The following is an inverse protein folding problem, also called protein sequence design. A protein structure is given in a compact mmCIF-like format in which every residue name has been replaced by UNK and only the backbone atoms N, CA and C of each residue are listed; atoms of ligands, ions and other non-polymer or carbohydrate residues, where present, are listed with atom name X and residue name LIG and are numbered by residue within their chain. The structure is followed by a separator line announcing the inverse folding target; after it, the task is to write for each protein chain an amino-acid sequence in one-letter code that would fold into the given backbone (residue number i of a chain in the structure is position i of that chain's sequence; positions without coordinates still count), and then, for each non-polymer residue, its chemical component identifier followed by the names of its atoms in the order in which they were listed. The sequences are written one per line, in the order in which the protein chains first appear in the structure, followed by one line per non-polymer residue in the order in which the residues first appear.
data_IF_676487322492
#
_entry.id   IF_676487322492
#
_cell.length_a   1.000
_cell.length_b   1.000
_cell.length_c   1.000
_cell.angle_alpha   90.00
_cell.angle_beta   90.00
_cell.angle_gamma   90.00
#
_symmetry.space_group_name_H-M   'P 1'
#
loop_
_entity.id
_entity.type
_entity.pdbx_description
1 polymer ?
#
# COMPACT_ATOMS: atom_id res chain seq x y z
N UNK A 1 -41.50 -18.83 -3.53
CA UNK A 1 -40.09 -19.35 -4.55
C UNK A 1 -39.81 -20.54 -3.77
N UNK A 2 -40.58 -21.79 -3.55
CA UNK A 2 -40.21 -22.60 -2.82
C UNK A 2 -38.83 -23.39 -3.33
N UNK A 3 -37.85 -23.84 -2.35
CA UNK A 3 -36.59 -24.11 -2.77
C UNK A 3 -36.93 -25.47 -2.22
N UNK A 4 -36.50 -26.64 -2.91
CA UNK A 4 -37.12 -28.19 -2.74
C UNK A 4 -35.88 -28.49 -1.23
N UNK A 5 -35.72 -29.81 -0.54
CA UNK A 5 -35.22 -29.77 0.69
C UNK A 5 -34.44 -31.67 0.09
N UNK A 6 -34.26 -32.07 -1.06
CA UNK A 6 -33.83 -33.40 -1.51
C UNK A 6 -32.24 -33.32 -2.14
N UNK A 7 -31.36 -32.10 -1.53
CA UNK A 7 -30.14 -32.09 -1.91
C UNK A 7 -28.94 -32.40 -0.59
N UNK A 8 -29.52 -32.88 0.63
CA UNK A 8 -29.17 -32.96 2.14
C UNK A 8 -28.43 -34.44 2.34
N UNK A 9 -29.27 -35.44 1.86
CA UNK A 9 -29.08 -36.57 2.14
C UNK A 9 -28.17 -37.22 1.26
N UNK A 10 -27.10 -37.42 0.71
CA UNK A 10 -26.16 -38.11 -0.15
C UNK A 10 -24.68 -37.91 0.33
N UNK A 11 -24.51 -37.55 1.08
CA UNK A 11 -23.36 -37.29 1.59
C UNK A 11 -22.43 -38.01 3.34
N UNK A 12 -23.12 -39.12 3.22
CA UNK A 12 -23.18 -39.89 5.06
C UNK A 12 -23.09 -41.02 5.14
N UNK A 13 -22.54 -41.49 3.71
CA UNK A 13 -22.49 -43.03 3.63
C UNK A 13 -21.31 -43.85 2.89
N UNK A 14 -19.96 -42.78 3.20
CA UNK A 14 -18.96 -43.62 2.37
C UNK A 14 -17.75 -43.69 3.24
N UNK A 15 -17.86 -42.75 4.32
CA UNK A 15 -16.23 -43.13 5.36
C UNK A 15 -16.58 -43.69 6.20
N UNK A 16 -17.51 -45.01 6.55
CA UNK A 16 -17.79 -45.83 7.94
C UNK A 16 -17.07 -47.05 7.60
N UNK A 17 -16.46 -47.21 6.58
CA UNK A 17 -16.48 -49.05 6.66
C UNK A 17 -15.14 -48.88 6.00
N UNK A 18 -13.73 -47.94 6.04
CA UNK A 18 -12.82 -48.29 5.87
C UNK A 18 -11.99 -47.94 6.76
N UNK A 19 -11.89 -47.48 8.29
CA UNK A 19 -11.55 -48.06 9.15
C UNK A 19 -11.51 -48.79 10.26
N UNK A 20 -12.40 -49.71 9.95
CA UNK A 20 -12.40 -50.68 10.86
C UNK A 20 -11.42 -52.43 10.28
N UNK A 21 -11.16 -51.97 8.99
CA UNK A 21 -9.88 -53.00 8.63
C UNK A 21 -8.72 -52.84 8.59
N UNK A 22 -8.37 -51.36 8.91
CA UNK A 22 -7.41 -51.28 8.89
C UNK A 22 -6.45 -51.29 10.63
N UNK A 23 -7.49 -51.49 11.46
CA UNK A 23 -7.02 -51.54 12.77
C UNK A 23 -6.76 -53.37 12.98
N UNK A 24 -6.99 -53.81 12.59
CA UNK A 24 -7.38 -55.67 12.46
C UNK A 24 -6.03 -56.02 12.40
N UNK A 25 -5.28 -54.92 11.19
CA UNK A 25 -4.09 -55.97 10.61
C UNK A 25 -3.08 -55.78 11.42
N UNK A 26 -3.14 -54.20 12.30
CA UNK A 26 -2.08 -53.95 13.00
C UNK A 26 -1.51 -54.85 14.47
N UNK A 27 -2.37 -54.86 14.98
CA UNK A 27 -2.56 -55.88 16.37
C UNK A 27 -2.17 -57.67 16.02
N UNK A 28 -1.90 -57.71 15.03
CA UNK A 28 -1.28 -58.79 14.83
C UNK A 28 0.43 -59.31 14.98
N UNK A 29 0.87 -58.56 14.87
CA UNK A 29 2.58 -58.42 14.37
C UNK A 29 3.48 -58.28 15.48
N UNK A 30 3.16 -57.67 16.66
CA UNK A 30 3.36 -56.93 17.99
C UNK A 30 3.91 -58.01 18.92
N UNK A 31 3.86 -59.28 18.81
CA UNK A 31 4.22 -60.53 19.45
C UNK A 31 5.87 -60.49 19.58
N UNK A 32 6.70 -60.20 20.81
CA UNK A 32 7.68 -60.60 21.31
C UNK A 32 9.27 -60.31 20.48
N UNK A 33 9.34 -58.82 21.31
CA UNK A 33 10.60 -58.45 21.02
C UNK A 33 11.25 -57.62 22.37
N UNK A 34 12.35 -58.41 23.11
CA UNK A 34 13.04 -58.17 24.33
C UNK A 34 12.82 -56.57 24.63
N UNK A 35 11.91 -55.60 26.38
CA UNK A 35 11.99 -54.95 26.55
C UNK A 35 13.44 -54.25 27.65
N UNK A 36 14.59 -55.10 27.13
CA UNK A 36 15.64 -54.99 27.59
C UNK A 36 16.74 -53.95 27.60
N UNK A 37 16.80 -52.97 26.79
CA UNK A 37 17.79 -52.03 26.50
C UNK A 37 17.43 -50.41 26.37
N UNK A 38 16.04 -49.74 26.67
CA UNK A 38 16.19 -48.60 26.78
C UNK A 38 16.48 -48.10 28.25
N UNK A 39 17.10 -48.67 29.62
CA UNK A 39 17.49 -47.95 30.40
C UNK A 39 19.08 -47.32 30.68
N UNK A 40 19.48 -47.02 29.46
CA UNK A 40 21.01 -46.62 29.21
C UNK A 40 21.36 -45.12 28.93
N UNK A 41 20.25 -44.56 28.10
CA UNK A 41 20.21 -43.62 27.16
C UNK A 41 19.15 -42.27 28.38
N UNK A 42 20.41 -42.10 29.68
CA UNK A 42 20.38 -40.94 30.45
C UNK A 42 20.80 -39.95 29.70
N UNK A 43 21.03 -39.46 28.46
CA UNK A 43 21.54 -38.07 28.20
C UNK A 43 21.00 -36.75 28.76
N UNK A 44 21.83 -36.76 29.92
CA UNK A 44 21.66 -35.16 30.41
C UNK A 44 22.57 -34.17 29.89
N UNK A 45 21.39 -33.36 28.84
CA UNK A 45 22.35 -31.96 28.48
C UNK A 45 22.87 -31.30 29.76
N UNK A 46 24.28 -31.32 29.26
CA UNK A 46 24.83 -30.23 30.01
C UNK A 46 25.16 -28.92 29.18
N UNK A 47 23.64 -28.02 29.83
CA UNK A 47 23.77 -27.20 29.56
C UNK A 47 25.10 -26.62 30.12
N UNK A 48 25.78 -26.17 29.18
CA UNK A 48 27.31 -25.45 29.53
C UNK A 48 26.53 -23.74 29.52
N UNK A 49 26.21 -23.19 30.39
CA UNK A 49 25.83 -22.33 30.83
C UNK A 49 26.72 -20.92 29.54
N UNK A 50 26.27 -20.48 29.10
CA UNK A 50 26.68 -19.27 28.19
C UNK A 50 26.69 -18.47 29.04
N UNK A 51 27.55 -17.17 29.11
CA UNK A 51 26.86 -15.81 30.19
C UNK A 51 26.02 -15.24 29.36
N UNK A 52 24.91 -14.38 29.90
CA UNK A 52 24.10 -14.07 29.69
C UNK A 52 24.11 -12.76 28.54
N UNK A 53 25.83 -12.51 29.52
CA UNK A 53 26.45 -11.05 28.44
C UNK A 53 26.15 -11.53 26.93
N UNK A 54 26.56 -12.73 26.39
CA UNK A 54 27.35 -12.64 24.77
C UNK A 54 25.85 -13.14 24.33
N UNK A 55 24.53 -13.03 25.42
CA UNK A 55 23.59 -13.36 24.17
C UNK A 55 22.49 -11.94 24.39
N UNK A 56 23.18 -10.89 25.29
CA UNK A 56 22.49 -9.99 25.54
C UNK A 56 22.95 -8.96 24.33
N UNK A 57 24.49 -8.98 24.28
CA UNK A 57 25.34 -8.42 22.29
C UNK A 57 24.87 -8.80 21.26
N UNK A 58 24.34 -10.49 21.28
CA UNK A 58 24.19 -10.71 19.99
C UNK A 58 22.76 -10.42 19.63
N UNK A 59 21.86 -10.33 20.61
CA UNK A 59 20.55 -9.73 20.14
C UNK A 59 20.64 -7.92 20.16
N UNK A 60 21.52 -7.34 21.33
CA UNK A 60 21.86 -5.89 20.91
C UNK A 60 22.36 -5.24 19.29
N UNK A 61 23.12 -6.33 19.11
CA UNK A 61 24.13 -6.54 17.52
C UNK A 61 22.86 -6.76 16.48
N UNK A 62 21.68 -7.70 16.85
CA UNK A 62 20.99 -7.72 15.73
C UNK A 62 19.70 -6.72 15.68
N UNK A 63 19.53 -6.15 17.20
CA UNK A 63 18.28 -4.91 17.39
C UNK A 63 19.19 -3.53 16.15
N UNK A 64 20.74 -3.43 16.21
CA UNK A 64 21.24 -2.63 15.76
C UNK A 64 21.44 -2.31 14.12
N UNK A 65 21.70 -3.67 13.78
CA UNK A 65 21.74 -4.06 12.60
C UNK A 65 20.33 -4.02 11.89
N UNK A 66 19.20 -4.00 12.56
CA UNK A 66 17.38 -3.88 12.28
C UNK A 66 17.27 -2.50 12.08
N UNK A 67 18.36 -1.40 12.63
CA UNK A 67 18.10 -0.17 12.69
C UNK A 67 18.60 0.89 12.19
N UNK A 68 19.33 0.06 11.11
CA UNK A 68 20.66 0.59 10.11
C UNK A 68 19.62 0.65 9.00
N UNK A 69 18.92 -0.18 8.21
CA UNK A 69 17.57 -0.73 7.25
C UNK A 69 16.97 0.18 7.21
N UNK A 70 16.50 1.54 8.01
CA UNK A 70 15.66 2.03 7.49
C UNK A 70 15.98 3.44 6.77
N UNK A 71 16.95 3.34 5.93
CA UNK A 71 17.07 4.95 5.17
C UNK A 71 17.14 4.87 3.85
N UNK A 72 15.45 4.64 3.11
CA UNK A 72 15.09 4.53 2.27
C UNK A 72 14.41 6.02 1.78
N UNK A 73 14.59 6.40 0.37
CA UNK A 73 13.12 7.30 0.03
C UNK A 73 11.80 6.87 0.22
N UNK A 74 11.42 7.27 1.52
CA UNK A 74 10.03 6.67 2.27
C UNK A 74 9.28 7.74 2.11
N UNK A 75 8.19 7.82 2.91
CA UNK A 75 6.89 8.93 2.83
C UNK A 75 7.57 9.56 3.99
N UNK A 76 8.65 9.11 5.05
CA UNK A 76 9.37 10.21 5.67
C UNK A 76 10.70 10.78 5.31
N UNK A 77 11.14 11.98 5.76
CA UNK A 77 10.28 12.96 6.33
C UNK A 77 9.24 13.36 5.11
N UNK A 78 8.11 13.58 5.76
CA UNK A 78 7.13 14.39 4.60
C UNK A 78 7.14 15.70 4.59
N UNK A 79 6.26 16.24 3.24
CA UNK A 79 6.74 17.55 2.84
C UNK A 79 5.18 18.06 2.47
N UNK A 80 4.90 19.38 3.08
CA UNK A 80 3.77 19.84 2.98
C UNK A 80 2.36 19.48 3.62
N UNK A 81 1.23 20.13 3.71
CA UNK A 81 0.43 20.56 4.80
C UNK A 81 -0.35 18.63 4.87
N UNK A 82 -0.50 18.16 3.60
CA UNK A 82 -1.60 16.89 3.41
C UNK A 82 -0.50 16.15 3.97
N UNK A 83 0.77 16.30 3.67
CA UNK A 83 1.82 14.51 4.22
C UNK A 83 1.97 14.96 5.28
N UNK A 84 2.25 16.12 6.01
CA UNK A 84 2.77 15.94 7.87
C UNK A 84 1.14 15.72 8.31
N UNK A 85 0.07 15.89 8.00
CA UNK A 85 -1.14 15.42 8.57
C UNK A 85 -1.07 13.94 8.28
N UNK A 86 -0.85 13.34 7.27
CA UNK A 86 -1.13 12.06 6.81
C UNK A 86 0.18 11.41 7.89
N UNK A 87 1.37 12.25 8.29
CA UNK A 87 2.17 11.31 8.82
C UNK A 87 1.71 11.42 10.43
N UNK A 88 0.90 12.40 10.66
CA UNK A 88 0.30 12.24 12.28
C UNK A 88 -0.23 11.59 12.44
N UNK A 89 -1.07 11.61 11.68
CA UNK A 89 -2.43 10.28 11.54
C UNK A 89 -1.41 8.95 12.24
N UNK A 90 -0.68 8.29 11.27
CA UNK A 90 0.24 7.39 11.12
C UNK A 90 0.92 7.35 12.63
N UNK A 91 1.42 8.30 12.95
CA UNK A 91 2.53 8.15 14.49
C UNK A 91 1.22 7.76 15.71
N UNK A 92 0.29 8.52 15.53
CA UNK A 92 -0.96 8.48 16.79
C UNK A 92 -1.38 6.93 16.39
N UNK A 93 -1.75 6.73 15.09
CA UNK A 93 -2.24 5.15 15.03
C UNK A 93 -1.20 4.35 15.51
N UNK A 94 -0.36 4.33 14.86
CA UNK A 94 0.86 3.51 15.73
C UNK A 94 1.15 3.51 16.95
N UNK A 95 1.20 4.76 17.51
CA UNK A 95 1.91 4.79 19.26
C UNK A 95 0.29 4.05 19.90
N UNK A 96 -0.69 4.10 19.35
CA UNK A 96 -2.12 3.51 19.63
C UNK A 96 -2.06 2.43 19.90
N UNK A 97 -1.69 1.56 18.63
CA UNK A 97 -1.41 0.24 18.25
C UNK A 97 -0.24 -0.28 19.43
N UNK A 98 0.65 0.32 19.37
CA UNK A 98 1.89 -0.47 20.08
C UNK A 98 1.21 -0.16 21.71
N UNK A 99 0.63 0.54 21.87
CA UNK A 99 0.48 0.47 23.47
C UNK A 99 -0.60 -0.55 24.25
N UNK A 100 -0.72 -1.43 22.88
CA UNK A 100 -1.59 -2.75 23.12
C UNK A 100 -0.82 -3.59 22.70
N UNK A 101 -0.26 -3.85 21.25
CA UNK A 101 0.61 -5.12 21.08
C UNK A 101 2.08 -4.99 22.06
N UNK A 102 2.42 -4.07 22.30
CA UNK A 102 3.99 -4.32 23.47
C UNK A 102 3.16 -5.10 24.70
N UNK A 103 2.73 -4.68 25.62
CA UNK A 103 1.79 -5.33 26.81
C UNK A 103 1.79 -6.72 26.01
N UNK A 104 0.62 -6.49 25.09
CA UNK A 104 0.62 -8.18 24.86
C UNK A 104 1.47 -9.26 24.71
N UNK A 105 2.54 -8.73 23.92
CA UNK A 105 3.55 -9.41 23.76
C UNK A 105 4.35 -9.89 24.80
N UNK A 106 5.09 -9.12 25.57
CA UNK A 106 5.12 -9.07 26.80
C UNK A 106 4.86 -9.67 27.89
N UNK A 107 2.99 -10.06 28.50
CA UNK A 107 2.43 -10.93 28.33
C UNK A 107 2.76 -12.16 28.46
N UNK A 108 2.19 -12.63 27.20
CA UNK A 108 2.79 -13.88 26.15
C UNK A 108 3.82 -14.83 26.85
N UNK A 109 4.88 -13.99 26.54
CA UNK A 109 5.90 -14.33 27.03
C UNK A 109 6.45 -14.81 28.17
N UNK A 110 5.75 -13.23 29.30
CA UNK A 110 6.02 -13.95 30.19
C UNK A 110 4.78 -15.01 30.79
N UNK A 111 3.80 -15.17 30.50
CA UNK A 111 3.01 -16.42 30.70
C UNK A 111 3.70 -17.70 30.14
N UNK A 112 4.36 -18.12 28.55
CA UNK A 112 4.92 -18.79 28.71
C UNK A 112 6.38 -19.03 29.42
N UNK A 113 6.96 -18.09 29.95
CA UNK A 113 7.67 -18.43 31.19
C UNK A 113 7.55 -19.13 31.95
N UNK A 114 6.68 -18.22 32.69
CA UNK A 114 6.03 -18.32 34.03
C UNK A 114 5.41 -19.79 33.97
N UNK A 115 4.47 -20.40 33.23
CA UNK A 115 3.87 -21.30 32.95
C UNK A 115 4.79 -22.68 32.89
N UNK A 116 5.69 -22.62 31.93
CA UNK A 116 6.84 -23.64 31.87
C UNK A 116 7.05 -24.93 32.63
N UNK A 117 6.70 -26.00 31.89
CA UNK A 117 7.04 -27.44 32.74
C UNK A 117 8.00 -27.76 33.69
N UNK A 118 9.31 -26.76 33.58
CA UNK A 118 10.21 -26.92 34.76
C UNK A 118 9.67 -25.47 35.56
N UNK A 119 9.02 -25.23 35.87
CA UNK A 119 8.29 -23.98 37.29
C UNK A 119 7.31 -25.20 38.34
N UNK A 120 8.06 -25.50 39.19
CA UNK A 120 7.26 -25.87 40.40
C UNK A 120 6.73 -25.19 41.24
N UNK A 121 7.01 -23.77 40.41
CA UNK A 121 6.10 -22.19 41.88
C UNK A 121 5.08 -22.04 40.88
N UNK A 122 4.46 -22.63 39.59
CA UNK A 122 3.41 -22.26 38.68
C UNK A 122 2.17 -23.26 39.11
N UNK A 123 1.03 -22.66 39.55
CA UNK A 123 -0.18 -23.54 39.83
C UNK A 123 -0.78 -23.92 39.17
N UNK A 124 -0.63 -25.13 38.82
CA UNK A 124 -1.62 -25.53 37.69
C UNK A 124 -3.28 -25.99 38.35
N UNK A 125 -3.81 -25.47 37.44
CA UNK A 125 -5.55 -25.47 37.28
C UNK A 125 -6.11 -26.14 36.17
N UNK A 126 -6.43 -27.07 35.69
CA UNK A 126 -6.57 -27.86 34.85
C UNK A 126 -8.04 -27.54 34.69
N UNK A 127 -9.10 -27.34 35.85
CA UNK A 127 -10.59 -26.96 35.62
C UNK A 127 -10.30 -25.10 35.31
N UNK A 128 -9.58 -24.27 35.55
CA UNK A 128 -9.47 -23.39 35.18
C UNK A 128 -10.20 -22.96 33.40
N UNK A 129 -12.22 -23.01 32.96
CA UNK A 129 -12.46 -22.69 32.21
C UNK A 129 -12.89 -21.35 31.74
N UNK A 130 -13.40 -20.46 32.83
CA UNK A 130 -14.15 -19.19 32.51
C UNK A 130 -13.95 -18.75 33.75
N UNK A 131 -13.85 -17.30 33.23
CA UNK A 131 -13.76 -15.76 33.95
C UNK A 131 -14.20 -15.10 33.10
N UNK A 132 -15.39 -14.30 33.74
CA UNK A 132 -15.97 -13.14 33.19
C UNK A 132 -15.34 -11.93 33.82
N UNK A 133 -14.34 -11.97 34.19
CA UNK A 133 -13.51 -10.85 34.92
C UNK A 133 -12.35 -10.77 33.79
N UNK A 134 -12.01 -11.79 33.53
CA UNK A 134 -10.86 -11.62 32.16
C UNK A 134 -11.53 -11.54 30.88
N UNK A 135 -12.47 -11.82 30.73
CA UNK A 135 -13.25 -12.09 29.82
C UNK A 135 -14.11 -10.62 29.14
N UNK A 136 -14.20 -10.02 30.22
CA UNK A 136 -14.84 -8.59 30.20
C UNK A 136 -13.53 -7.74 29.66
N UNK A 137 -12.74 -7.90 30.42
CA UNK A 137 -10.90 -7.13 29.77
C UNK A 137 -10.82 -7.31 28.87
N UNK A 138 -10.38 -8.44 27.75
CA UNK A 138 -9.96 -8.82 26.77
C UNK A 138 -10.95 -8.91 25.72
N UNK A 139 -12.15 -8.36 25.74
CA UNK A 139 -13.00 -8.05 24.66
C UNK A 139 -12.85 -6.65 25.19
N UNK A 140 -13.04 -5.87 25.72
CA UNK A 140 -13.10 -4.40 26.25
C UNK A 140 -12.12 -3.48 25.68
N UNK A 141 -10.64 -3.79 25.83
CA UNK A 141 -9.71 -3.38 25.55
C UNK A 141 -9.77 -3.42 23.90
N UNK A 142 -9.55 -4.23 23.05
CA UNK A 142 -9.67 -4.39 21.71
C UNK A 142 -11.13 -3.30 20.61
N UNK A 143 -12.29 -3.41 21.76
CA UNK A 143 -13.45 -2.30 21.14
C UNK A 143 -13.04 -1.31 21.40
N UNK A 144 -12.86 -1.02 22.35
CA UNK A 144 -12.09 0.35 22.69
C UNK A 144 -11.26 1.39 21.85
N UNK A 145 -10.23 0.38 21.76
CA UNK A 145 -9.37 0.49 20.72
C UNK A 145 -9.83 0.65 19.40
N UNK A 146 -10.37 0.13 19.01
CA UNK A 146 -11.18 0.20 17.52
C UNK A 146 -12.03 1.03 17.16
N UNK A 147 -12.66 1.64 18.28
CA UNK A 147 -13.37 2.72 18.46
C UNK A 147 -12.67 4.04 18.74
N UNK A 148 -11.40 4.20 19.22
CA UNK A 148 -10.51 5.14 19.41
C UNK A 148 -9.84 5.29 18.17
N UNK A 149 -9.65 4.66 17.08
CA UNK A 149 -8.77 4.56 16.03
C UNK A 149 -9.63 4.58 14.68
N UNK A 150 -10.97 3.98 14.88
CA UNK A 150 -11.83 4.66 14.16
C UNK A 150 -12.50 6.04 13.81
N UNK A 151 -12.27 6.36 15.24
CA UNK A 151 -12.26 8.36 15.32
C UNK A 151 -11.16 8.77 14.94
N UNK A 152 -10.24 8.65 14.74
CA UNK A 152 -8.73 9.19 14.54
C UNK A 152 -8.80 9.07 13.04
N UNK A 153 -9.17 7.77 12.33
CA UNK A 153 -9.46 7.72 11.11
C UNK A 153 -10.58 8.56 10.22
N UNK A 154 -12.01 8.81 11.11
CA UNK A 154 -12.83 9.39 10.59
C UNK A 154 -12.30 10.92 10.63
N UNK A 155 -11.65 11.30 11.54
CA UNK A 155 -11.60 12.75 11.77
C UNK A 155 -10.35 12.95 10.36
N UNK A 156 -9.34 12.14 10.07
CA UNK A 156 -8.22 12.61 9.22
C UNK A 156 -8.71 12.44 8.16
N UNK A 157 -9.86 11.25 7.61
CA UNK A 157 -10.34 11.28 6.05
C UNK A 157 -11.07 12.26 5.88
N UNK A 158 -11.87 13.15 6.77
CA UNK A 158 -12.80 14.21 6.62
C UNK A 158 -11.36 15.31 6.61
N UNK A 159 -10.90 15.71 7.69
CA UNK A 159 -9.53 17.08 7.37
C UNK A 159 -8.61 17.24 6.39
N UNK A 160 -8.32 15.59 5.88
CA UNK A 160 -7.41 15.29 4.52
C UNK A 160 -7.86 14.65 3.56
N UNK A 161 -9.13 15.18 3.08
CA UNK A 161 -10.20 14.59 1.87
C UNK A 161 -9.41 16.06 0.55
N UNK A 162 -8.44 14.80 -0.12
CA UNK A 162 -7.86 15.07 -1.67
C UNK A 162 -8.66 15.90 -2.13
N UNK A 163 -9.76 16.48 -2.34
CA UNK A 163 -10.44 17.30 -3.12
C UNK A 163 -10.72 18.70 -2.37
N UNK A 164 -10.74 18.78 -0.91
CA UNK A 164 -10.80 19.78 -0.03
C UNK A 164 -9.47 20.77 -0.16
N UNK A 165 -9.91 22.14 -0.76
CA UNK A 165 -8.94 23.16 -0.57
C UNK A 165 -8.16 23.39 0.09
N UNK A 166 -6.80 23.39 0.38
CA UNK A 166 -5.49 23.75 1.20
C UNK A 166 -5.51 25.42 1.72
N UNK A 167 -6.02 25.77 3.32
CA UNK A 167 -5.95 26.84 3.81
C UNK A 167 -4.47 27.89 2.84
N UNK A 168 -4.76 29.28 2.10
CA UNK A 168 -3.97 29.76 2.15
C UNK A 168 -4.53 31.14 1.69
N UNK A 169 -4.17 32.14 1.71
CA UNK A 169 -4.18 33.49 0.90
C UNK A 169 -3.73 33.45 -0.25
N UNK A 170 -3.21 32.50 -0.92
CA UNK A 170 -2.69 32.89 -3.00
C UNK A 170 -3.47 31.77 -3.11
N UNK A 171 -4.01 32.65 -4.35
CA UNK A 171 -4.85 31.52 -5.64
C UNK A 171 -4.26 29.91 -5.53
N UNK A 172 -4.94 29.15 -5.87
CA UNK A 172 -3.73 27.85 -6.01
C UNK A 172 -3.25 27.70 -7.71
N UNK A 173 -2.54 27.27 -7.59
CA UNK A 173 -1.90 26.78 -9.25
C UNK A 173 -3.07 26.25 -9.76
N UNK A 174 -3.20 25.91 -10.55
CA UNK A 174 -4.11 25.03 -11.61
C UNK A 174 -3.22 23.81 -12.70
N UNK A 175 -3.01 22.69 -12.46
CA UNK A 175 -2.21 21.85 -12.90
C UNK A 175 -3.20 20.59 -13.59
N UNK A 176 -3.59 20.69 -14.66
CA UNK A 176 -4.35 19.42 -15.43
C UNK A 176 -3.69 17.81 -15.53
N UNK A 177 -3.52 16.74 -14.87
CA UNK A 177 -2.69 15.69 -15.29
C UNK A 177 -3.64 15.05 -15.85
N UNK A 178 -3.16 13.92 -16.54
CA UNK A 178 -3.68 12.88 -17.88
C UNK A 178 -2.63 11.73 -17.64
N UNK A 179 -3.34 10.74 -16.83
CA UNK A 179 -2.79 9.10 -17.45
C UNK A 179 -2.47 9.12 -18.46
N UNK A 180 -1.83 8.78 -19.15
CA UNK A 180 -1.14 7.86 -20.24
C UNK A 180 -0.43 6.22 -20.22
N UNK A 181 -1.10 5.71 -20.94
CA UNK A 181 0.07 4.19 -20.78
C UNK A 181 1.45 4.64 -20.76
N UNK A 182 1.43 4.16 -19.20
CA UNK A 182 3.12 4.06 -18.71
C UNK A 182 3.88 6.39 -18.62
N UNK A 183 2.85 6.95 -18.63
CA UNK A 183 3.38 8.12 -18.81
C UNK A 183 2.28 9.10 -17.97
N UNK A 184 2.88 10.31 -18.12
CA UNK A 184 2.20 11.13 -17.32
C UNK A 184 2.13 12.49 -18.23
N UNK A 185 0.97 13.31 -18.19
CA UNK A 185 0.96 14.83 -19.46
C UNK A 185 0.72 15.67 -18.09
N UNK A 186 1.19 16.55 -17.73
CA UNK A 186 0.94 17.65 -17.21
C UNK A 186 0.63 18.99 -17.74
N UNK A 187 -0.77 19.55 -18.15
CA UNK A 187 -1.07 20.91 -18.20
C UNK A 187 -0.98 22.12 -17.49
N UNK A 188 -0.28 23.09 -17.72
CA UNK A 188 -0.62 24.51 -16.90
C UNK A 188 -1.17 25.33 -17.55
N UNK A 189 -2.99 25.57 -17.42
CA UNK A 189 -3.56 26.23 -18.31
C UNK A 189 -3.66 27.77 -18.07
N UNK A 190 -2.86 28.41 -17.18
CA UNK A 190 -2.95 29.65 -16.58
C UNK A 190 -1.65 30.19 -17.57
N UNK A 191 -0.59 29.24 -17.68
CA UNK A 191 0.87 29.18 -18.11
C UNK A 191 0.90 28.56 -19.83
N UNK A 192 -0.10 28.31 -20.33
CA UNK A 192 -0.06 27.64 -21.70
C UNK A 192 0.74 26.50 -22.10
N UNK A 193 1.07 25.64 -21.34
CA UNK A 193 2.61 24.89 -21.96
C UNK A 193 2.03 23.64 -21.12
N UNK A 194 2.63 22.41 -21.57
CA UNK A 194 2.72 21.12 -21.19
C UNK A 194 3.78 20.58 -20.95
N UNK A 195 3.90 19.46 -19.88
CA UNK A 195 5.23 18.82 -19.52
C UNK A 195 5.19 17.23 -19.67
N UNK A 196 5.99 16.35 -19.89
CA UNK A 196 5.41 14.78 -19.67
C UNK A 196 6.58 14.35 -18.96
N UNK A 197 6.39 13.83 -17.95
CA UNK A 197 6.72 12.99 -16.99
C UNK A 197 7.81 13.79 -16.28
N UNK A 198 7.54 15.17 -16.03
CA UNK A 198 8.02 16.49 -14.94
C UNK A 198 7.23 17.55 -14.70
N UNK A 199 6.93 17.59 -13.74
CA UNK A 199 6.27 18.44 -12.78
C UNK A 199 6.70 19.52 -11.83
N UNK A 200 6.76 20.75 -11.99
CA UNK A 200 7.05 21.18 -11.51
C UNK A 200 6.36 22.60 -10.86
N UNK A 201 6.39 22.90 -9.06
CA UNK A 201 5.26 23.35 -8.60
C UNK A 201 5.93 24.28 -7.77
N UNK A 202 5.41 25.76 -7.37
CA UNK A 202 5.87 27.21 -6.55
C UNK A 202 6.35 26.26 -5.31
N UNK A 203 6.79 26.60 -4.31
CA UNK A 203 6.88 26.24 -3.04
C UNK A 203 6.15 27.28 -2.34
N UNK A 204 4.99 27.10 -0.97
CA UNK A 204 4.31 27.31 -0.21
C UNK A 204 3.12 27.82 -0.79
N UNK A 205 2.75 27.57 -2.12
CA UNK A 205 1.59 27.61 -2.90
C UNK A 205 1.01 26.39 -3.39
N UNK A 206 -0.27 26.41 -2.52
CA UNK A 206 -1.14 25.04 -3.35
C UNK A 206 -1.27 24.96 -5.04
N UNK A 207 -1.37 23.64 -4.94
CA UNK A 207 -1.39 23.00 -6.58
C UNK A 207 -2.76 22.41 -6.28
N UNK A 208 -4.01 22.93 -7.11
CA UNK A 208 -4.93 22.27 -7.38
C UNK A 208 -4.89 21.40 -9.39
N UNK A 209 -5.02 20.16 -8.25
CA UNK A 209 -4.97 19.20 -9.28
C UNK A 209 -6.64 18.98 -10.05
N UNK A 210 -6.51 18.75 -11.63
CA UNK A 210 -7.80 17.81 -12.01
C UNK A 210 -6.67 17.00 -13.01
N UNK A 211 -7.58 15.70 -12.36
CA UNK A 211 -7.00 14.79 -13.20
C UNK A 211 -7.99 13.24 -13.74
N UNK A 212 -7.52 13.13 -15.21
CA UNK A 212 -8.12 12.06 -16.31
C UNK A 212 -7.15 11.11 -16.53
N UNK A 213 -7.99 10.14 -17.15
CA UNK A 213 -7.05 9.07 -17.88
C UNK A 213 -7.66 9.08 -18.90
N UNK A 214 -6.63 9.07 -19.62
CA UNK A 214 -6.89 8.93 -21.24
C UNK A 214 -7.22 7.29 -21.57
N UNK A 215 -6.77 6.06 -20.64
CA UNK A 215 -7.33 4.62 -21.03
C UNK A 215 -7.59 4.42 -19.79
N UNK A 216 -6.67 3.31 -19.31
CA UNK A 216 -6.80 2.56 -17.69
C UNK A 216 -6.63 3.30 -16.51
N UNK A 217 -7.52 2.81 -15.42
CA UNK A 217 -7.29 3.49 -14.47
C UNK A 217 -5.87 3.74 -13.39
N UNK A 218 -5.12 4.52 -13.24
CA UNK A 218 -3.88 5.01 -12.79
C UNK A 218 -4.21 5.32 -11.46
N UNK A 219 -3.14 6.12 -10.68
CA UNK A 219 -3.32 6.02 -9.25
C UNK A 219 -2.21 7.03 -9.20
N UNK A 220 -2.79 8.19 -8.90
CA UNK A 220 -1.24 9.60 -8.80
C UNK A 220 -0.73 9.77 -7.40
N UNK A 221 0.27 9.95 -7.39
CA UNK A 221 0.35 9.47 -6.09
C UNK A 221 2.23 10.31 -6.02
N UNK A 222 2.35 10.84 -4.87
CA UNK A 222 3.56 11.82 -4.32
C UNK A 222 3.78 11.92 -3.01
N UNK A 223 4.65 10.37 -2.70
CA UNK A 223 4.74 10.01 -1.33
C UNK A 223 5.09 11.07 -0.45
N UNK A 224 5.70 12.26 -0.30
CA UNK A 224 6.41 12.76 0.19
C UNK A 224 5.14 13.81 0.66
N UNK A 225 4.77 14.33 -0.35
CA UNK A 225 3.86 15.90 -0.43
C UNK A 225 2.41 15.68 0.06
N UNK A 226 1.64 14.18 -0.30
CA UNK A 226 0.32 13.62 0.53
C UNK A 226 -0.57 12.39 -0.11
N UNK A 227 -1.67 12.58 -0.12
CA UNK A 227 -2.68 11.79 -0.73
C UNK A 227 -2.45 11.28 -1.64
N UNK A 228 -3.07 9.66 -2.35
CA UNK A 228 -3.16 9.09 -3.77
C UNK A 228 -4.49 9.35 -3.60
N UNK A 229 -4.87 9.64 -5.19
CA UNK A 229 -6.11 9.73 -5.92
C UNK A 229 -5.95 9.10 -6.92
N UNK A 230 -7.41 8.55 -7.24
CA UNK A 230 -7.00 7.83 -8.34
C UNK A 230 -7.47 8.07 -10.15
N UNK A 231 -7.20 8.46 -11.19
CA UNK A 231 -7.49 8.73 -12.19
C UNK A 231 -7.81 7.81 -13.04
N UNK A 232 -9.30 8.40 -13.83
CA UNK A 232 -10.06 7.16 -14.11
C UNK A 232 -10.80 7.71 -15.45
N UNK A 233 -10.90 6.96 -16.57
CA UNK A 233 -11.42 7.37 -17.78
C UNK A 233 -12.50 8.11 -17.47
N UNK A 234 -12.38 9.16 -18.61
CA UNK A 234 -13.98 10.07 -18.53
C UNK A 234 -14.63 10.04 -17.28
N UNK A 235 -14.02 10.40 -16.34
CA UNK A 235 -14.12 11.11 -14.92
C UNK A 235 -12.88 12.54 -14.84
N UNK A 236 -13.10 13.26 -13.64
CA UNK A 236 -12.76 14.55 -13.03
C UNK A 236 -11.97 13.90 -11.90
N UNK A 237 -10.90 13.64 -11.53
CA UNK A 237 -11.23 13.71 -10.08
C UNK A 237 -9.99 14.97 -9.67
N UNK A 238 -10.42 15.39 -8.44
CA UNK A 238 -9.30 16.61 -8.19
C UNK A 238 -8.80 16.38 -6.41
N UNK A 239 -7.25 17.09 -6.67
CA UNK A 239 -6.37 16.66 -5.88
C UNK A 239 -5.65 18.18 -5.34
N UNK A 240 -5.79 18.62 -3.94
CA UNK A 240 -5.06 19.53 -3.40
C UNK A 240 -3.35 18.86 -3.07
N UNK A 241 -2.63 19.56 -2.94
CA UNK A 241 -1.05 18.89 -3.06
C UNK A 241 -0.32 20.63 -2.28
N UNK A 242 0.83 20.66 -1.89
CA UNK A 242 1.58 21.80 -1.61
C UNK A 242 3.01 21.28 -1.17
N UNK A 243 3.99 21.72 -1.57
CA UNK A 243 5.43 21.99 -0.94
C UNK A 243 5.82 23.12 -0.23
N UNK A 244 6.66 22.60 1.01
CA UNK A 244 6.72 23.59 2.42
C UNK A 244 8.19 23.59 1.79
N UNK A 245 8.71 22.62 1.20
CA UNK A 245 10.44 22.81 0.92
C UNK A 245 10.75 22.83 -0.77
N UNK A 246 11.72 23.61 -0.90
CA UNK A 246 12.37 23.32 -2.11
C UNK A 246 12.65 22.18 -2.64
N UNK A 247 13.09 21.50 -3.38
CA UNK A 247 13.55 19.86 -3.45
C UNK A 247 13.07 19.45 -4.90
N UNK A 248 13.56 17.74 -5.04
CA UNK A 248 12.51 17.06 -5.94
C UNK A 248 11.92 16.06 -5.42
N UNK A 249 11.09 15.71 -6.01
CA UNK A 249 10.02 14.44 -4.88
C UNK A 249 10.09 13.51 -5.68
N UNK A 250 10.11 12.11 -5.71
CA UNK A 250 9.14 11.44 -7.11
C UNK A 250 7.82 10.72 -6.60
N UNK A 251 7.17 11.11 -7.77
CA UNK A 251 6.09 10.71 -8.27
C UNK A 251 5.45 9.53 -9.05
N UNK A 252 4.63 9.05 -8.51
CA UNK A 252 4.80 7.24 -9.52
C UNK A 252 3.16 7.36 -9.03
N UNK A 253 2.80 6.21 -10.51
CA UNK A 253 1.36 5.45 -10.28
C UNK A 253 1.85 4.45 -9.39
N UNK A 254 0.54 4.13 -8.17
CA UNK A 254 0.49 3.34 -7.13
C UNK A 254 -0.36 2.21 -7.54
N UNK A 255 -0.90 2.15 -8.71
CA UNK A 255 -2.37 1.34 -9.04
C UNK A 255 -1.61 0.53 -10.35
N UNK A 256 -1.66 -0.88 -10.34
CA UNK A 256 -0.82 -1.51 -11.44
C UNK A 256 -1.80 -1.73 -12.86
N UNK A 257 -1.14 -1.18 -13.86
CA UNK A 257 -1.71 -0.44 -15.20
C UNK A 257 -1.00 -1.48 -16.58
N UNK A 258 0.15 -2.52 -16.06
CA UNK A 258 -0.03 -3.68 -17.44
C UNK A 258 1.72 -3.08 -16.91
N UNK A 259 2.51 -3.98 -18.31
CA UNK A 259 3.77 -3.89 -18.79
C UNK A 259 4.73 -2.63 -18.44
N UNK A 260 4.22 -1.79 -18.15
CA UNK A 260 5.13 -0.25 -18.36
C UNK A 260 5.28 0.70 -17.05
N UNK A 261 4.37 0.03 -15.43
CA UNK A 261 3.75 0.18 -15.00
C UNK A 261 4.96 0.58 -14.22
N UNK A 262 6.20 -0.22 -13.58
CA UNK A 262 6.99 0.15 -12.63
C UNK A 262 7.99 0.90 -13.40
N UNK A 263 7.66 1.41 -14.86
CA UNK A 263 8.69 2.95 -15.35
C UNK A 263 7.85 3.95 -15.16
N UNK A 264 6.64 3.90 -14.58
CA UNK A 264 5.57 4.92 -15.05
C UNK A 264 5.62 5.78 -13.50
N UNK A 265 6.62 6.72 -13.87
CA UNK A 265 7.24 7.74 -12.85
C UNK A 265 7.68 8.60 -13.17
N UNK A 266 7.47 10.10 -12.11
CA UNK A 266 8.25 11.24 -13.06
C UNK A 266 8.98 12.39 -11.54
N UNK A 267 9.18 13.41 -11.76
CA UNK A 267 9.87 14.20 -10.63
C UNK A 267 9.01 15.43 -10.92
N UNK A 268 8.77 15.60 -9.20
CA UNK A 268 8.05 16.45 -9.12
C UNK A 268 8.92 17.72 -8.32
N UNK A 269 9.48 18.76 -9.28
CA UNK A 269 10.27 19.81 -8.75
C UNK A 269 9.88 20.94 -7.96
N UNK A 270 9.77 21.24 -6.34
CA UNK A 270 9.29 22.43 -5.72
C UNK A 270 10.52 23.46 -5.71
N UNK A 271 10.05 24.34 -6.56
CA UNK A 271 10.47 25.57 -6.79
C UNK A 271 10.11 26.10 -5.97
N UNK A 272 11.54 28.05 -5.72
CA UNK A 272 11.11 29.31 -5.22
C UNK A 272 10.23 29.44 -5.83
N UNK A 273 9.47 30.54 -5.92
CA UNK A 273 8.32 31.05 -6.77
C UNK A 273 9.00 31.95 -8.02
N UNK A 274 9.96 32.97 -7.92
CA UNK A 274 11.38 33.26 -8.66
C UNK A 274 11.61 32.04 -9.40
N UNK A 275 11.83 30.93 -9.22
CA UNK A 275 12.73 29.69 -9.72
C UNK A 275 11.43 29.39 -10.64
N UNK A 276 10.25 28.93 -10.34
CA UNK A 276 9.00 28.73 -10.97
C UNK A 276 8.43 29.44 -12.30
N UNK A 277 8.89 31.02 -11.75
CA UNK A 277 8.46 31.88 -13.01
C UNK A 277 9.44 31.55 -14.22
N UNK A 278 11.16 31.77 -13.43
CA UNK A 278 11.72 31.42 -14.71
C UNK A 278 11.90 30.21 -15.21
N UNK A 279 11.69 28.88 -14.92
CA UNK A 279 10.99 27.29 -15.08
C UNK A 279 9.60 27.49 -16.08
N UNK A 280 8.90 28.57 -15.98
CA UNK A 280 8.08 28.08 -16.94
C UNK A 280 8.62 29.05 -18.23
N UNK A 281 9.19 30.27 -18.10
CA UNK A 281 10.06 30.77 -19.05
C UNK A 281 10.63 29.77 -20.37
N UNK A 282 11.74 28.93 -19.41
CA UNK A 282 12.72 28.36 -20.26
C UNK A 282 12.06 26.97 -20.85
N UNK A 283 10.65 26.28 -19.85
CA UNK A 283 9.92 25.71 -20.84
C UNK A 283 9.25 25.92 -22.04
N UNK A 284 8.96 27.25 -21.87
CA UNK A 284 8.28 27.77 -23.02
C UNK A 284 9.22 28.21 -24.49
N UNK A 285 10.09 28.71 -23.93
CA UNK A 285 11.39 28.87 -24.64
C UNK A 285 12.24 27.01 -25.40
N UNK A 286 12.47 26.43 -24.70
CA UNK A 286 13.46 25.25 -24.84
C UNK A 286 12.28 23.85 -25.80
N UNK A 287 10.92 24.15 -25.84
CA UNK A 287 10.08 23.11 -26.44
C UNK A 287 9.66 23.50 -28.04
N UNK A 288 10.18 23.03 -28.91
CA UNK A 288 9.94 23.27 -30.31
C UNK A 288 8.34 23.22 -30.36
N UNK A 289 7.61 22.33 -30.21
CA UNK A 289 6.78 21.59 -30.36
C UNK A 289 4.88 22.59 -29.15
N UNK A 290 4.09 22.33 -30.30
CA UNK A 290 2.50 22.90 -29.76
C UNK A 290 1.92 21.06 -29.53
N UNK A 291 1.18 20.96 -28.43
CA UNK A 291 0.42 19.84 -28.08
C UNK A 291 -0.88 20.20 -28.65
N UNK A 292 -1.40 19.59 -29.91
CA UNK A 292 -2.27 19.64 -30.21
C UNK A 292 -3.18 18.54 -30.47
N UNK A 293 -4.41 18.44 -30.60
CA UNK A 293 -5.29 17.11 -30.47
C UNK A 293 -4.42 16.17 -31.83
N UNK A 294 -3.59 16.45 -32.62
CA UNK A 294 -3.19 15.32 -33.52
C UNK A 294 -1.79 14.95 -32.40
N UNK A 295 -0.75 15.93 -31.89
CA UNK A 295 -0.11 15.63 -30.89
C UNK A 295 -0.06 14.85 -29.84
N UNK A 296 -1.48 15.09 -29.23
CA UNK A 296 -1.79 14.20 -27.92
C UNK A 296 -1.96 12.65 -28.75
N UNK A 297 -2.31 12.66 -30.02
CA UNK A 297 -2.96 11.04 -30.09
C UNK A 297 -1.44 10.21 -30.51
N UNK A 298 -0.60 10.85 -30.99
CA UNK A 298 0.79 10.66 -30.85
C UNK A 298 1.38 10.30 -29.88
N UNK A 299 1.35 10.77 -28.73
CA UNK A 299 1.64 11.13 -27.34
C UNK A 299 0.75 10.16 -26.84
N UNK A 300 -0.37 10.08 -27.01
CA UNK A 300 -1.17 8.70 -26.48
C UNK A 300 -1.05 7.26 -26.62
N UNK A 301 -0.06 6.99 -27.48
CA UNK A 301 0.63 5.50 -28.16
C UNK A 301 0.92 5.24 -26.61
N UNK A 302 1.33 3.66 -26.69
CA UNK A 302 1.91 3.04 -25.98
C UNK A 302 3.47 3.47 -26.09
N UNK A 303 4.40 3.38 -25.04
CA UNK A 303 5.38 3.48 -24.91
C UNK A 303 6.34 3.92 -23.65
N UNK A 304 6.84 2.77 -23.34
CA UNK A 304 7.30 2.65 -21.51
C UNK A 304 8.94 3.92 -21.30
N UNK A 305 9.38 3.77 -20.42
CA UNK A 305 10.57 4.72 -20.35
C UNK A 305 10.60 6.40 -20.91
N UNK A 306 9.59 6.85 -21.27
CA UNK A 306 10.04 8.17 -21.93
C UNK A 306 10.28 8.93 -21.32
N UNK A 307 11.67 9.40 -21.65
CA UNK A 307 12.26 10.91 -21.32
C UNK A 307 11.30 12.24 -20.86
N UNK A 308 11.37 12.57 -19.75
CA UNK A 308 10.97 14.18 -19.58
C UNK A 308 10.83 15.09 -20.84
N UNK A 309 9.70 16.10 -21.01
CA UNK A 309 9.93 16.86 -22.19
C UNK A 309 8.71 17.70 -22.47
N UNK A 310 8.56 18.44 -22.71
CA UNK A 310 7.81 19.89 -22.87
C UNK A 310 7.03 20.16 -24.51
N UNK A 311 5.89 20.97 -23.97
CA UNK A 311 5.39 21.61 -25.19
C UNK A 311 5.38 23.03 -24.53
N UNK A 312 5.85 23.37 -26.11
CA UNK A 312 5.73 25.17 -25.80
C UNK A 312 4.20 25.92 -25.45
N UNK A 313 3.06 25.20 -26.16
CA UNK A 313 1.70 25.21 -26.30
C UNK A 313 0.44 24.57 -26.35
N UNK A 314 -0.47 24.91 -25.91
CA UNK A 314 -1.48 23.21 -25.74
C UNK A 314 -2.36 24.01 -26.26
N UNK A 315 -3.70 23.10 -27.40
CA UNK A 315 -4.33 23.76 -27.55
C UNK A 315 -5.83 23.67 -26.78
N UNK A 316 -6.46 24.75 -26.75
CA UNK A 316 -7.39 24.79 -26.48
C UNK A 316 -8.25 23.99 -25.79
N UNK A 317 -9.00 23.64 -24.97
CA UNK A 317 -9.90 22.62 -24.26
C UNK A 317 -9.41 21.66 -24.67
N UNK A 318 -8.19 21.13 -24.57
CA UNK A 318 -7.44 19.61 -25.06
C UNK A 318 -7.91 18.66 -23.95
N UNK A 319 -7.80 19.61 -22.72
CA UNK A 319 -7.98 18.35 -21.34
C UNK A 319 -9.75 17.78 -21.59
N UNK A 320 -10.12 18.68 -22.00
CA UNK A 320 -11.99 18.70 -21.94
C UNK A 320 -12.03 17.89 -23.33
N UNK A 321 -11.84 17.76 -24.11
CA UNK A 321 -11.12 16.97 -25.01
C UNK A 321 -11.08 15.39 -24.66
N UNK A 322 -10.26 15.42 -24.02
CA UNK A 322 -9.42 13.85 -23.42
C UNK A 322 -10.78 13.32 -22.43
N UNK A 323 -11.08 14.52 -21.79
CA UNK A 323 -12.26 13.97 -20.19
C UNK A 323 -13.31 13.27 -21.27
N UNK A 324 -14.52 14.18 -22.24
CA UNK A 324 -15.52 13.67 -23.23
C UNK A 324 -15.29 12.84 -23.63
N UNK A 325 -13.64 12.17 -24.13
CA UNK A 325 -13.44 11.41 -24.87
C UNK A 325 -14.00 11.61 -26.74
N UNK A 326 -13.38 13.23 -27.11
CA UNK A 326 -13.85 13.92 -28.33
C UNK A 326 -12.86 13.19 -28.78
N UNK A 327 -11.57 12.79 -28.28
CA UNK A 327 -10.25 12.18 -28.98
C UNK A 327 -10.29 11.07 -29.01
N UNK A 328 -10.15 9.72 -29.29
CA UNK A 328 -9.99 8.85 -28.78
C UNK A 328 -9.25 7.91 -27.82
N UNK A 329 -9.79 7.25 -27.25
CA UNK A 329 -9.03 7.26 -25.89
C UNK A 329 -7.56 6.08 -26.17
N UNK A 330 -6.60 6.38 -25.32
CA UNK A 330 -4.91 5.16 -25.41
C UNK A 330 -5.86 4.04 -25.75
N UNK A 331 -4.99 2.70 -26.17
CA UNK A 331 -5.21 1.68 -26.29
C UNK A 331 -4.95 0.90 -25.31
N UNK A 332 -4.69 1.08 -24.06
CA UNK A 332 -4.43 0.42 -22.80
C UNK A 332 -3.67 -1.38 -22.88
N UNK A 333 -3.65 -1.78 -21.51
CA UNK A 333 -2.81 -2.68 -21.92
C UNK A 333 -2.95 -4.15 -22.65
N UNK A 334 -2.54 -4.56 -23.78
CA UNK A 334 -2.89 -5.24 -24.24
C UNK A 334 -2.98 -6.71 -23.25
N UNK A 335 -3.90 -7.31 -23.72
CA UNK A 335 -4.18 -8.53 -22.84
C UNK A 335 -4.09 -10.00 -23.86
N UNK A 336 -3.19 -10.19 -23.73
CA UNK A 336 -2.54 -11.35 -24.35
C UNK A 336 -3.28 -12.91 -24.40
N UNK A 337 -4.83 -12.93 -24.94
CA UNK A 337 -5.37 -14.02 -24.71
C UNK A 337 -4.70 -15.12 -24.62
N UNK A 338 -4.55 -15.91 -23.50
CA UNK A 338 -3.66 -17.39 -23.83
C UNK A 338 -3.91 -17.70 -25.27
N UNK A 339 -3.11 -18.30 -26.25
CA UNK A 339 -3.65 -19.01 -27.24
C UNK A 339 -4.39 -20.15 -27.54
N UNK A 340 -5.01 -20.65 -26.32
CA UNK A 340 -6.31 -21.60 -26.08
C UNK A 340 -7.49 -20.80 -26.02
N UNK A 341 -8.15 -20.04 -25.56
CA UNK A 341 -9.73 -19.06 -25.30
C UNK A 341 -10.47 -19.12 -26.66
N UNK A 342 -9.76 -19.11 -28.21
CA UNK A 342 -10.30 -18.63 -28.90
C UNK A 342 -11.17 -20.08 -29.46
N UNK A 343 -11.22 -21.23 -29.23
CA UNK A 343 -11.69 -22.29 -29.70
C UNK A 343 -13.12 -22.24 -28.70
N UNK A 344 -13.89 -21.92 -28.30
CA UNK A 344 -15.16 -22.54 -27.09
C UNK A 344 -16.25 -21.63 -27.40
N UNK A 345 -16.13 -20.96 -29.04
CA UNK A 345 -17.02 -19.72 -28.99
C UNK A 345 -17.67 -20.27 -30.33
N UNK A 346 -17.73 -21.44 -31.15
CA UNK A 346 -17.76 -21.75 -32.41
C UNK A 346 -18.27 -23.21 -32.69
N UNK A 347 -19.92 -23.77 -31.69
CA UNK A 347 -20.44 -24.83 -32.40
C UNK A 347 -22.25 -24.61 -31.70
#
# INVERSE_FOLDING_TARGET
MDLDPVFLIKARGVSEQSDAEVSLAVSREAGARDFSVIESLKCRPRFRGRPPIALALRCGGLLALLALTGCGPGILPSQGVVGKGNTTIMIDSLAIMLAIVVPTIVATLAFAWWFRSSNSRARHRPDFVYSGQIELVTWSIPLLTIMLLGGVAWRGSHELDPARPLPSDEAPLKVQAVSLDWKWLFIYPDHNIATVNRLAIPVGTPVHFTLTSASVMNAFFVPKLGSMIYTMNRMETQLYLSADQPGTFLGMSSHFSGDGFADMQFNVEALPKDGFSAWIDETRKGAAATLTSQTYQDLAKQSMKVAPFAYSAVEPDLFHKIVTQALPPGPGPVVETSPGASKRGEK
#
